data_IF_185448030131
#
_entry.id   IF_185448030131
#
_cell.length_a   1.000
_cell.length_b   1.000
_cell.length_c   1.000
_cell.angle_alpha   90.00
_cell.angle_beta   90.00
_cell.angle_gamma   90.00
#
_symmetry.space_group_name_H-M   'P 1'
#
loop_
_entity.id
_entity.type
_entity.pdbx_description
1 polymer ?
#
# COMPACT_ATOMS: atom_id res chain seq x y z
N UNK A 1 26.71 3.15 -14.44
CA UNK A 1 26.10 2.04 -15.62
C UNK A 1 26.20 0.94 -14.37
N UNK A 2 25.21 -0.01 -14.59
CA UNK A 2 24.88 -1.08 -14.37
C UNK A 2 25.99 -2.37 -14.66
N UNK A 3 26.24 -2.66 -13.99
CA UNK A 3 27.27 -4.35 -14.39
C UNK A 3 26.28 -5.46 -14.81
N UNK A 4 26.70 -5.93 -16.03
CA UNK A 4 26.08 -6.80 -16.70
C UNK A 4 25.52 -8.19 -15.75
N UNK A 5 26.06 -7.99 -14.50
CA UNK A 5 24.87 -9.39 -13.61
C UNK A 5 23.99 -8.85 -12.92
N UNK A 6 23.93 -7.52 -13.04
CA UNK A 6 22.92 -6.70 -12.69
C UNK A 6 21.77 -7.04 -13.80
N UNK A 7 21.91 -6.75 -14.58
CA UNK A 7 21.42 -6.96 -15.73
C UNK A 7 20.58 -7.90 -15.92
N UNK A 8 21.65 -9.51 -16.01
CA UNK A 8 20.78 -10.48 -15.93
C UNK A 8 20.27 -11.35 -14.89
N UNK A 9 20.59 -10.53 -13.63
CA UNK A 9 19.64 -10.75 -12.71
C UNK A 9 18.36 -10.11 -12.56
N UNK A 10 17.67 -8.74 -13.30
CA UNK A 10 17.37 -8.12 -13.44
C UNK A 10 16.23 -8.72 -14.74
N UNK A 11 16.54 -9.19 -15.74
CA UNK A 11 15.92 -10.05 -16.82
C UNK A 11 15.32 -11.30 -16.21
N UNK A 12 16.25 -11.90 -15.65
CA UNK A 12 15.74 -13.49 -14.76
C UNK A 12 14.59 -13.27 -13.82
N UNK A 13 14.49 -11.81 -13.32
CA UNK A 13 13.01 -11.48 -12.80
C UNK A 13 12.31 -11.08 -13.51
N UNK A 14 12.06 -11.25 -14.84
CA UNK A 14 11.11 -10.49 -15.71
C UNK A 14 11.02 -8.97 -16.24
N UNK A 15 12.52 -8.11 -15.66
CA UNK A 15 12.81 -7.19 -16.56
C UNK A 15 13.06 -6.92 -17.64
N UNK A 16 12.33 -5.74 -18.45
CA UNK A 16 12.86 -5.34 -19.93
C UNK A 16 14.09 -5.53 -19.75
N UNK A 17 15.09 -6.01 -20.53
CA UNK A 17 16.12 -6.38 -21.49
C UNK A 17 16.94 -4.88 -21.70
N UNK A 18 15.63 -3.80 -22.29
CA UNK A 18 16.09 -2.36 -22.23
C UNK A 18 15.94 -1.19 -21.31
N UNK A 19 15.89 -1.57 -20.03
CA UNK A 19 15.45 -0.79 -18.83
C UNK A 19 16.96 -0.41 -18.51
N UNK A 20 17.66 -0.37 -18.89
CA UNK A 20 19.86 -0.31 -18.55
C UNK A 20 19.77 0.96 -20.05
N UNK A 21 19.20 0.82 -20.76
CA UNK A 21 19.09 2.13 -22.00
C UNK A 21 18.13 2.96 -21.51
N UNK A 22 16.79 2.73 -20.84
CA UNK A 22 16.19 3.40 -20.48
C UNK A 22 16.36 3.94 -19.26
N UNK A 23 17.02 3.49 -18.15
CA UNK A 23 17.67 3.75 -16.95
C UNK A 23 19.52 4.32 -16.73
N UNK A 24 20.15 4.87 -18.21
CA UNK A 24 21.14 5.08 -18.92
C UNK A 24 21.45 6.80 -17.54
N UNK A 25 21.81 6.55 -16.60
CA UNK A 25 22.15 7.27 -15.61
C UNK A 25 23.68 7.59 -16.39
N UNK A 26 24.09 9.02 -16.78
CA UNK A 26 25.51 9.35 -16.93
C UNK A 26 25.57 10.05 -15.39
N UNK A 27 26.98 9.51 -14.67
CA UNK A 27 27.39 10.30 -13.31
C UNK A 27 27.12 11.51 -13.41
N UNK A 28 26.99 12.44 -14.40
CA UNK A 28 26.90 13.92 -14.95
C UNK A 28 25.28 14.28 -14.64
N UNK A 29 24.31 12.82 -14.56
CA UNK A 29 22.82 13.33 -14.54
C UNK A 29 22.61 13.08 -13.43
N UNK A 30 23.14 12.59 -12.27
CA UNK A 30 23.00 12.18 -11.48
C UNK A 30 23.28 13.35 -10.33
N UNK A 31 22.20 14.84 -10.13
CA UNK A 31 21.97 15.70 -9.27
C UNK A 31 22.66 14.92 -7.65
N UNK A 32 23.41 15.98 -7.32
CA UNK A 32 23.94 15.13 -6.09
C UNK A 32 22.63 15.45 -5.21
N UNK A 33 22.46 14.31 -4.47
CA UNK A 33 21.01 14.06 -3.42
C UNK A 33 21.54 15.23 -2.34
N UNK A 34 20.67 15.92 -1.57
CA UNK A 34 20.43 17.41 -0.85
C UNK A 34 21.12 16.38 0.54
N UNK A 35 20.72 15.41 0.76
CA UNK A 35 21.27 14.52 2.23
C UNK A 35 23.09 14.59 2.65
N UNK A 36 23.52 15.15 3.69
CA UNK A 36 24.90 15.67 3.91
C UNK A 36 25.58 13.96 4.51
N UNK A 37 25.11 12.97 3.57
CA UNK A 37 26.13 11.62 3.74
C UNK A 37 26.30 10.91 2.95
N UNK A 38 27.72 10.67 2.81
CA UNK A 38 28.29 11.08 1.58
C UNK A 38 29.01 9.15 1.13
N UNK A 39 29.20 8.90 2.70
CA UNK A 39 29.57 6.94 2.50
C UNK A 39 28.69 6.25 3.42
N UNK A 40 29.10 5.20 3.95
CA UNK A 40 28.24 4.33 4.75
C UNK A 40 29.09 4.31 6.42
N UNK A 41 30.02 4.77 6.42
CA UNK A 41 30.42 4.71 7.97
C UNK A 41 30.52 6.22 8.56
N UNK A 42 30.42 6.89 7.61
CA UNK A 42 29.39 8.04 8.66
C UNK A 42 28.30 8.04 8.51
N UNK A 43 27.40 7.51 7.82
CA UNK A 43 25.99 6.68 8.14
C UNK A 43 25.78 6.14 9.65
N UNK A 44 26.78 4.84 9.65
CA UNK A 44 26.68 3.75 10.80
C UNK A 44 26.75 4.69 12.09
N UNK A 45 27.90 5.59 11.86
CA UNK A 45 28.39 6.77 13.20
C UNK A 45 26.88 7.85 13.48
N UNK A 46 26.13 7.66 12.47
CA UNK A 46 25.13 9.19 13.11
C UNK A 46 23.78 7.96 13.60
N UNK A 47 23.35 7.17 12.79
CA UNK A 47 22.19 6.31 12.71
C UNK A 47 22.37 5.19 13.66
N UNK A 48 21.28 4.88 14.63
CA UNK A 48 21.16 3.76 15.12
C UNK A 48 20.81 2.73 14.24
N UNK A 49 22.00 2.00 13.83
CA UNK A 49 22.17 1.07 12.96
C UNK A 49 21.25 -0.53 13.42
N UNK A 50 21.69 -0.87 14.83
CA UNK A 50 20.94 -1.44 15.05
C UNK A 50 19.41 -1.91 15.75
N UNK A 51 19.02 -0.26 15.88
CA UNK A 51 17.50 -0.12 16.16
C UNK A 51 16.84 -0.11 14.41
N UNK A 52 17.71 0.42 13.55
CA UNK A 52 17.16 0.59 12.58
C UNK A 52 16.91 -0.94 11.57
N UNK A 53 17.60 -1.94 12.03
CA UNK A 53 17.96 -3.09 11.59
C UNK A 53 16.57 -4.14 12.01
N UNK A 54 16.79 -3.41 13.38
CA UNK A 54 15.58 -4.92 13.89
C UNK A 54 14.30 -4.42 13.87
N UNK A 55 14.27 -3.35 13.78
CA UNK A 55 12.80 -2.66 13.11
C UNK A 55 12.35 -3.32 11.44
N UNK A 56 13.38 -3.07 11.04
CA UNK A 56 13.36 -3.37 9.11
C UNK A 56 13.57 -5.00 8.69
N UNK A 57 14.01 -5.95 9.70
CA UNK A 57 14.53 -7.13 8.86
C UNK A 57 13.69 -7.96 8.38
N UNK A 58 12.30 -7.82 9.54
CA UNK A 58 11.45 -9.03 9.46
C UNK A 58 10.41 -7.98 9.69
N UNK A 59 9.52 -7.35 8.57
CA UNK A 59 8.13 -6.49 9.09
C UNK A 59 7.21 -7.49 8.64
N UNK A 60 6.08 -7.34 9.88
CA UNK A 60 5.09 -8.15 9.63
C UNK A 60 4.09 -7.07 8.96
N UNK A 61 2.94 -8.08 8.20
CA UNK A 61 2.34 -7.29 7.34
C UNK A 61 1.33 -6.40 8.06
N UNK A 62 0.68 -6.63 9.00
CA UNK A 62 -0.54 -6.59 9.86
C UNK A 62 -0.08 -5.02 10.79
N UNK A 63 0.90 -5.31 11.52
CA UNK A 63 2.09 -4.27 12.20
C UNK A 63 1.81 -3.28 11.84
N UNK A 64 2.72 -3.41 10.68
CA UNK A 64 3.61 -2.23 10.40
C UNK A 64 2.90 -1.03 9.73
N UNK A 65 0.96 -2.16 8.80
CA UNK A 65 0.25 -1.06 8.51
C UNK A 65 -0.61 -0.52 9.59
N UNK A 66 -0.65 -1.09 10.91
CA UNK A 66 -1.82 -0.59 11.76
C UNK A 66 -0.71 0.29 12.94
N UNK A 67 0.54 -0.35 13.60
CA UNK A 67 1.68 -0.24 14.72
C UNK A 67 2.60 -0.07 13.87
N UNK A 68 2.83 0.88 12.67
CA UNK A 68 4.49 0.98 11.84
C UNK A 68 5.63 1.24 13.01
N UNK A 69 6.58 0.05 13.05
CA UNK A 69 8.15 0.09 13.64
C UNK A 69 8.89 0.58 12.25
N UNK A 70 8.98 0.14 11.04
CA UNK A 70 10.50 0.03 10.53
C UNK A 70 9.99 1.30 9.90
N UNK A 71 8.73 2.16 9.16
CA UNK A 71 8.16 3.57 8.43
C UNK A 71 9.34 4.32 9.90
N UNK A 72 8.77 4.53 10.63
CA UNK A 72 9.20 5.39 11.66
C UNK A 72 10.70 5.55 12.11
N UNK A 73 11.20 3.74 12.20
CA UNK A 73 12.86 3.69 12.50
C UNK A 73 13.59 4.79 11.27
N UNK A 74 12.92 4.86 9.85
CA UNK A 74 13.71 5.05 8.26
C UNK A 74 13.11 6.72 8.57
N UNK A 75 12.46 6.97 9.33
CA UNK A 75 11.87 8.07 9.03
C UNK A 75 12.91 8.98 10.22
N UNK A 76 13.32 9.17 11.63
CA UNK A 76 14.35 8.87 12.69
C UNK A 76 15.62 8.86 12.10
N UNK A 77 15.99 7.86 11.33
CA UNK A 77 17.22 7.74 10.90
C UNK A 77 17.42 8.83 9.46
N UNK A 78 16.36 9.13 8.80
CA UNK A 78 16.71 9.83 7.69
C UNK A 78 16.78 11.72 8.27
N UNK A 79 15.83 11.97 9.75
CA UNK A 79 16.14 12.98 10.33
C UNK A 79 17.17 13.58 10.99
N UNK A 80 17.88 12.92 11.64
CA UNK A 80 18.95 12.72 11.80
C UNK A 80 20.62 13.00 11.15
N UNK A 81 20.10 12.41 9.80
CA UNK A 81 21.43 12.56 9.16
C UNK A 81 20.83 14.37 8.47
N UNK A 82 19.34 14.62 8.18
CA UNK A 82 19.51 15.58 7.58
C UNK A 82 19.39 16.60 8.73
N UNK A 83 19.72 16.76 9.97
CA UNK A 83 19.85 17.45 10.93
C UNK A 83 21.44 17.96 11.06
N UNK A 84 21.91 17.25 9.93
CA UNK A 84 23.94 17.14 9.99
C UNK A 84 24.37 18.30 9.74
N UNK A 85 24.08 19.34 8.42
CA UNK A 85 24.38 20.57 8.27
C UNK A 85 25.08 21.33 9.43
N UNK A 86 24.06 20.74 10.76
CA UNK A 86 24.77 22.00 12.01
C UNK A 86 26.19 21.27 12.86
N UNK A 87 26.69 20.75 12.28
CA UNK A 87 28.24 19.82 13.24
C UNK A 87 29.44 20.14 12.76
N UNK A 88 29.55 20.80 11.30
CA UNK A 88 30.89 20.68 10.63
C UNK A 88 31.46 22.31 9.90
N UNK A 89 30.07 23.20 9.82
CA UNK A 89 30.31 24.29 9.34
C UNK A 89 30.62 25.94 10.12
N UNK A 90 30.82 26.69 10.76
CA UNK A 90 31.03 27.71 11.12
C UNK A 90 29.74 28.28 12.15
N UNK A 91 29.85 28.50 13.13
CA UNK A 91 28.58 28.87 14.39
C UNK A 91 28.65 30.04 13.61
N UNK A 92 27.34 30.39 13.10
CA UNK A 92 26.46 31.36 13.15
C UNK A 92 25.31 31.35 11.99
N UNK A 93 24.70 30.41 11.88
CA UNK A 93 23.87 30.51 11.07
C UNK A 93 22.33 29.71 11.75
N UNK A 94 21.48 30.51 11.78
CA UNK A 94 19.63 29.89 12.48
C UNK A 94 19.82 28.72 12.04
N UNK A 95 19.17 27.95 12.96
CA UNK A 95 18.12 27.08 12.10
C UNK A 95 17.69 26.71 11.30
N UNK A 96 17.46 26.71 10.09
CA UNK A 96 16.91 26.16 9.13
C UNK A 96 16.29 24.89 9.08
N UNK A 97 14.95 24.91 9.71
CA UNK A 97 14.32 23.04 9.17
C UNK A 97 15.11 22.55 8.22
N UNK A 98 15.54 21.48 8.27
CA UNK A 98 15.72 20.53 6.71
C UNK A 98 14.46 20.46 6.04
N UNK A 99 14.53 21.83 4.73
CA UNK A 99 13.33 21.59 3.80
C UNK A 99 13.15 19.83 3.67
N UNK A 100 11.24 20.25 3.01
CA UNK A 100 10.97 18.39 3.08
C UNK A 100 11.39 17.94 2.06
N UNK A 101 12.57 18.37 1.06
CA UNK A 101 13.39 18.03 0.15
C UNK A 101 14.50 17.13 0.62
N UNK A 102 15.20 17.63 1.20
CA UNK A 102 16.18 17.42 2.32
C UNK A 102 15.82 16.04 2.85
N UNK A 103 15.21 16.11 3.93
CA UNK A 103 14.52 14.70 4.06
C UNK A 103 14.08 13.77 3.46
N UNK A 104 13.40 14.04 2.17
CA UNK A 104 12.89 13.31 1.40
C UNK A 104 14.73 12.00 0.34
N UNK A 105 15.41 13.01 -0.14
CA UNK A 105 16.77 12.56 0.24
C UNK A 105 17.18 11.29 0.80
N UNK A 106 17.63 11.83 2.56
CA UNK A 106 18.31 11.11 3.21
C UNK A 106 17.03 9.80 3.69
N UNK A 107 15.55 9.66 3.18
CA UNK A 107 15.11 8.19 3.22
C UNK A 107 15.66 7.48 2.49
N UNK A 108 15.83 8.21 1.19
CA UNK A 108 16.35 7.72 -0.03
C UNK A 108 17.65 6.87 0.50
N UNK A 109 18.95 7.72 1.27
CA UNK A 109 19.97 7.08 1.49
C UNK A 109 19.48 5.68 2.34
N UNK A 110 19.09 6.19 3.60
CA UNK A 110 18.38 4.95 4.48
C UNK A 110 17.78 3.87 3.76
N UNK A 111 16.81 3.94 2.66
CA UNK A 111 16.70 2.67 2.12
C UNK A 111 17.76 2.31 0.94
N UNK A 112 18.68 2.70 0.48
CA UNK A 112 19.83 2.46 0.48
C UNK A 112 20.92 1.15 0.99
N UNK A 113 20.91 2.31 2.24
CA UNK A 113 21.86 1.32 2.93
C UNK A 113 20.52 0.50 4.02
N UNK A 114 19.99 0.45 3.89
CA UNK A 114 18.80 -1.11 4.31
C UNK A 114 18.89 -2.03 3.17
N UNK A 115 18.94 -2.09 1.72
CA UNK A 115 19.40 -2.86 1.08
C UNK A 115 20.59 -3.40 0.91
N UNK A 116 21.73 -2.85 1.37
CA UNK A 116 22.89 -2.96 1.05
C UNK A 116 23.05 -4.10 2.67
N UNK A 117 22.33 -3.93 3.59
CA UNK A 117 22.61 -5.15 4.93
C UNK A 117 22.08 -5.50 5.01
N UNK A 118 20.53 -5.67 4.37
CA UNK A 118 19.63 -6.93 4.27
C UNK A 118 19.45 -7.96 3.42
N UNK A 119 19.32 -8.74 3.72
CA UNK A 119 19.03 -9.83 2.24
C UNK A 119 18.26 -9.19 1.36
N UNK A 120 18.87 -9.51 -0.28
CA UNK A 120 17.88 -9.43 -1.43
C UNK A 120 16.32 -9.38 -0.79
N UNK A 121 15.84 -10.88 -0.42
CA UNK A 121 14.19 -10.89 -0.47
C UNK A 121 14.11 -10.42 0.90
N UNK A 122 14.95 -9.99 2.14
CA UNK A 122 14.43 -9.32 3.09
C UNK A 122 13.82 -8.18 2.93
N UNK A 123 14.91 -7.38 2.05
CA UNK A 123 15.20 -5.65 1.62
C UNK A 123 13.78 -5.47 0.49
N UNK A 124 13.60 -6.62 -0.24
CA UNK A 124 12.46 -6.45 -1.07
C UNK A 124 10.92 -6.79 -0.33
N UNK A 125 11.01 -7.72 0.58
CA UNK A 125 10.05 -8.10 1.08
C UNK A 125 9.40 -6.80 2.23
N UNK A 126 10.14 -6.15 2.88
CA UNK A 126 10.19 -5.35 3.40
C UNK A 126 9.76 -3.44 2.72
N UNK A 127 10.42 -3.79 1.81
CA UNK A 127 9.73 -2.35 0.97
C UNK A 127 8.53 -2.71 0.35
N UNK A 128 8.08 -3.78 -0.02
CA UNK A 128 7.09 -3.72 -0.62
C UNK A 128 5.84 -3.56 0.53
N UNK A 129 6.23 -4.05 1.84
CA UNK A 129 5.19 -4.16 2.41
C UNK A 129 5.03 -2.18 2.84
N UNK A 130 6.17 -1.89 2.95
CA UNK A 130 6.08 -0.07 3.85
C UNK A 130 5.26 0.62 2.46
N UNK A 131 5.48 0.04 1.10
CA UNK A 131 4.21 0.53 0.12
C UNK A 131 3.36 0.62 0.44
N UNK A 132 2.89 -0.69 -0.13
CA UNK A 132 1.74 -1.48 0.19
C UNK A 132 0.92 -1.12 1.40
N UNK A 133 1.79 -1.01 2.28
CA UNK A 133 0.50 -0.08 3.67
C UNK A 133 0.86 1.40 3.74
N UNK A 134 1.29 1.69 3.00
CA UNK A 134 0.56 3.20 2.39
C UNK A 134 -0.05 3.69 1.29
N UNK A 135 -0.20 2.67 0.36
CA UNK A 135 -1.45 3.11 -0.34
C UNK A 135 -2.07 2.61 -0.07
N UNK A 136 -2.35 1.94 0.60
CA UNK A 136 -3.61 0.53 1.18
C UNK A 136 -4.29 2.03 2.52
N UNK A 137 -4.01 2.86 2.35
CA UNK A 137 -4.44 3.95 3.43
C UNK A 137 -5.20 5.28 2.71
N UNK A 138 -5.74 5.41 1.58
CA UNK A 138 -6.31 6.07 0.92
C UNK A 138 -7.38 5.21 -0.24
N UNK A 139 -8.93 5.76 -0.62
CA UNK A 139 -9.28 5.45 -1.13
C UNK A 139 -8.87 5.82 -2.78
N UNK A 140 -8.39 5.43 -4.44
CA UNK A 140 -8.11 5.82 -4.78
C UNK A 140 -8.69 6.21 -6.09
N UNK A 141 -10.44 5.93 -5.73
CA UNK A 141 -11.55 6.18 -6.64
C UNK A 141 -12.36 7.49 -6.46
N UNK A 142 -12.54 8.32 -7.58
CA UNK A 142 -12.97 9.45 -7.33
C UNK A 142 -13.90 9.80 -7.69
N UNK A 143 -15.16 10.11 -6.87
CA UNK A 143 -16.70 10.78 -6.37
C UNK A 143 -17.03 12.17 -7.05
N UNK A 144 -17.66 12.20 -7.80
CA UNK A 144 -18.65 13.45 -8.26
C UNK A 144 -19.84 13.39 -7.11
N UNK A 145 -20.51 14.17 -7.27
CA UNK A 145 -21.57 14.27 -6.61
C UNK A 145 -22.76 13.49 -6.94
N UNK A 146 -23.46 12.61 -6.30
CA UNK A 146 -24.29 11.21 -6.49
C UNK A 146 -25.58 11.80 -6.51
N UNK A 147 -26.37 12.67 -7.19
CA UNK A 147 -27.44 13.15 -6.90
C UNK A 147 -28.78 12.18 -7.64
N UNK A 148 -28.27 11.73 -8.83
CA UNK A 148 -29.24 10.41 -9.51
C UNK A 148 -29.60 9.35 -8.07
N UNK A 149 -28.42 9.03 -7.74
CA UNK A 149 -28.60 7.97 -6.35
C UNK A 149 -29.23 8.53 -5.27
N UNK A 150 -28.96 10.31 -4.58
CA UNK A 150 -29.50 10.34 -3.41
C UNK A 150 -31.52 10.36 -3.54
N UNK A 151 -31.41 11.00 -5.23
CA UNK A 151 -32.80 11.44 -5.60
C UNK A 151 -33.90 10.20 -5.36
N UNK A 152 -33.32 9.01 -6.30
CA UNK A 152 -33.36 7.81 -6.48
C UNK A 152 -33.60 7.28 -4.77
N UNK A 153 -32.84 7.17 -3.89
CA UNK A 153 -32.86 6.39 -2.37
C UNK A 153 -33.15 7.26 -1.27
N UNK A 154 -33.55 8.76 -0.82
CA UNK A 154 -34.01 9.26 -0.15
C UNK A 154 -34.86 8.89 0.75
N UNK A 155 -35.89 8.46 0.51
CA UNK A 155 -37.20 8.21 0.63
C UNK A 155 -37.68 6.65 1.19
N UNK A 156 -36.18 5.58 0.92
CA UNK A 156 -37.14 4.17 0.94
C UNK A 156 -37.44 3.68 2.14
N UNK A 157 -38.47 2.99 2.05
CA UNK A 157 -38.93 2.04 3.21
C UNK A 157 -38.75 0.78 2.87
N UNK A 158 -38.40 0.34 1.82
CA UNK A 158 -38.51 -1.03 1.30
C UNK A 158 -37.01 -1.16 -0.21
N UNK A 159 -37.07 -2.31 -1.06
CA UNK A 159 -36.13 -2.50 -1.76
C UNK A 159 -37.08 -1.37 -2.90
N UNK A 160 -36.25 -0.67 -3.62
CA UNK A 160 -36.83 0.11 -4.58
C UNK A 160 -35.73 -0.07 -5.60
N UNK A 161 -36.32 -0.96 -6.85
CA UNK A 161 -35.88 -1.36 -8.05
C UNK A 161 -34.96 0.05 -8.63
N UNK A 162 -35.42 0.82 -8.69
CA UNK A 162 -35.19 2.46 -9.23
C UNK A 162 -33.39 3.02 -8.45
N UNK A 163 -33.81 2.82 -7.24
CA UNK A 163 -32.27 2.98 -6.67
C UNK A 163 -31.72 2.36 -6.77
N UNK A 164 -31.37 0.82 -6.83
CA UNK A 164 -30.51 -0.44 -7.03
C UNK A 164 -29.88 0.06 -8.81
N UNK A 165 -30.51 0.05 -9.42
CA UNK A 165 -30.01 0.97 -10.78
C UNK A 165 -29.52 1.96 -10.54
N UNK A 166 -29.82 2.75 -9.75
CA UNK A 166 -29.07 4.11 -9.89
C UNK A 166 -27.68 3.76 -9.24
N UNK A 167 -27.81 3.43 -8.44
CA UNK A 167 -26.89 2.86 -7.26
C UNK A 167 -25.38 2.37 -8.33
N UNK A 168 -25.68 1.00 -9.06
CA UNK A 168 -24.71 -0.05 -9.28
C UNK A 168 -24.87 0.73 -10.80
N UNK A 169 -25.23 1.72 -12.01
CA UNK A 169 -24.93 2.66 -12.18
C UNK A 169 -23.63 3.31 -12.46
N UNK A 170 -23.70 4.21 -10.93
CA UNK A 170 -22.95 5.28 -10.60
C UNK A 170 -21.91 4.20 -10.34
N UNK A 171 -21.40 3.50 -9.73
CA UNK A 171 -20.70 2.48 -9.18
C UNK A 171 -19.56 2.05 -10.72
N UNK A 172 -20.53 1.69 -11.65
CA UNK A 172 -20.31 1.05 -12.61
C UNK A 172 -19.11 1.94 -13.43
N UNK A 173 -19.50 3.49 -12.88
CA UNK A 173 -18.99 4.56 -13.89
C UNK A 173 -17.93 5.35 -13.27
N UNK A 174 -17.99 5.10 -12.08
CA UNK A 174 -16.09 5.39 -10.63
C UNK A 174 -15.23 5.00 -10.91
N UNK A 175 -15.42 3.47 -10.90
CA UNK A 175 -14.67 2.50 -10.89
C UNK A 175 -13.16 2.37 -12.17
N UNK A 176 -13.62 3.29 -13.74
CA UNK A 176 -13.10 3.11 -13.95
C UNK A 176 -11.95 2.14 -14.68
N UNK A 177 -11.81 1.38 -14.65
CA UNK A 177 -10.87 0.17 -15.14
C UNK A 177 -9.85 0.27 -14.07
N UNK A 178 -10.00 0.69 -12.87
CA UNK A 178 -8.92 0.63 -11.91
C UNK A 178 -9.31 -0.89 -11.32
N UNK A 179 -7.92 -1.45 -11.03
CA UNK A 179 -8.00 -2.57 -10.10
C UNK A 179 -7.83 -2.27 -8.03
N UNK A 180 -8.47 -2.32 -7.47
CA UNK A 180 -7.80 -1.55 -6.37
C UNK A 180 -7.90 -2.68 -5.13
N UNK A 181 -7.27 -2.52 -3.82
CA UNK A 181 -7.34 -3.94 -3.14
C UNK A 181 -8.41 -3.90 -2.20
N UNK A 182 -9.00 -4.54 -1.61
CA UNK A 182 -10.12 -4.97 -0.48
C UNK A 182 -10.05 -3.87 0.46
N UNK A 183 -8.30 -3.39 0.77
CA UNK A 183 -8.82 -2.28 1.96
C UNK A 183 -8.66 -0.80 0.98
N UNK A 184 -8.35 -1.00 0.24
CA UNK A 184 -9.10 0.53 -0.59
C UNK A 184 -10.40 0.50 -0.84
N UNK A 185 -11.12 -0.57 -1.16
CA UNK A 185 -12.25 -0.86 -1.54
C UNK A 185 -13.06 -0.44 -0.32
N UNK A 186 -12.82 -0.97 0.79
CA UNK A 186 -13.51 -0.46 2.35
C UNK A 186 -13.91 1.05 2.46
N UNK A 187 -12.51 1.59 2.32
CA UNK A 187 -12.63 3.31 2.34
C UNK A 187 -12.77 3.91 1.28
N UNK A 188 -13.17 3.50 0.18
CA UNK A 188 -14.11 3.84 -0.80
C UNK A 188 -15.58 3.63 -0.37
N UNK A 189 -16.20 2.22 -0.37
CA UNK A 189 -17.21 1.98 -0.23
C UNK A 189 -18.22 2.76 1.55
N UNK A 190 -16.76 3.53 2.18
CA UNK A 190 -17.30 4.30 3.63
C UNK A 190 -17.28 5.61 3.05
N UNK A 191 -16.76 6.04 2.47
CA UNK A 191 -16.70 7.47 1.40
C UNK A 191 -17.84 7.88 0.76
N UNK A 192 -18.10 6.74 0.21
CA UNK A 192 -19.05 7.20 -0.81
C UNK A 192 -20.20 6.74 -0.02
N UNK A 193 -20.46 5.95 0.55
CA UNK A 193 -21.83 5.92 1.63
C UNK A 193 -21.84 7.20 2.66
N UNK A 194 -21.08 8.22 2.82
CA UNK A 194 -20.70 8.86 4.16
C UNK A 194 -21.36 10.43 3.14
N UNK A 195 -21.27 10.14 1.68
CA UNK A 195 -21.87 11.11 0.59
C UNK A 195 -23.02 10.87 0.59
N UNK A 196 -23.54 9.74 0.63
CA UNK A 196 -24.87 9.50 0.58
C UNK A 196 -25.54 9.98 1.92
N UNK A 197 -24.55 9.78 2.96
CA UNK A 197 -25.78 9.92 4.25
C UNK A 197 -26.24 11.21 4.04
N UNK A 198 -25.03 12.57 3.98
CA UNK A 198 -24.93 13.66 3.64
C UNK A 198 -26.04 14.40 2.83
N UNK A 199 -26.34 13.65 1.76
CA UNK A 199 -27.28 14.20 0.87
C UNK A 199 -28.85 13.45 1.08
N UNK A 200 -28.81 12.57 2.58
CA UNK A 200 -30.42 12.19 3.14
C UNK A 200 -30.64 10.39 2.99
N UNK A 201 -29.81 10.02 2.27
CA UNK A 201 -29.63 8.90 2.12
C UNK A 201 -29.40 7.44 3.34
N UNK A 202 -30.87 7.68 4.63
CA UNK A 202 -30.25 6.95 5.82
C UNK A 202 -30.38 5.67 5.92
N UNK A 203 -31.12 4.55 4.83
CA UNK A 203 -31.20 3.31 5.12
C UNK A 203 -29.68 2.94 4.34
N UNK A 204 -29.45 1.69 5.14
CA UNK A 204 -28.19 0.50 4.84
C UNK A 204 -28.85 0.21 2.34
N UNK A 205 -28.32 0.92 1.55
CA UNK A 205 -29.14 0.57 0.47
C UNK A 205 -27.69 -0.17 0.18
N UNK A 206 -26.52 -0.55 0.62
CA UNK A 206 -25.48 -1.54 0.13
C UNK A 206 -25.91 -2.74 0.39
N UNK A 207 -26.66 -3.14 1.49
CA UNK A 207 -27.25 -3.91 2.00
C UNK A 207 -28.39 -4.72 0.95
N UNK A 208 -29.21 -3.59 1.05
CA UNK A 208 -30.70 -3.69 0.49
C UNK A 208 -30.40 -3.91 -1.57
N UNK A 209 -28.88 -3.53 -2.09
CA UNK A 209 -29.20 -3.35 -3.44
C UNK A 209 -27.68 -4.44 -3.84
N UNK A 210 -27.82 -5.48 -2.44
CA UNK A 210 -26.48 -6.45 -2.65
C UNK A 210 -24.76 -5.95 -3.27
N UNK A 211 -24.56 -4.89 -2.42
CA UNK A 211 -23.42 -4.22 -2.82
C UNK A 211 -22.28 -4.63 -2.18
N UNK A 212 -21.65 -5.09 -2.86
CA UNK A 212 -20.21 -6.38 -2.28
C UNK A 212 -18.79 -5.39 -2.59
N UNK A 213 -17.93 -5.51 -1.56
CA UNK A 213 -16.39 -4.38 -1.81
C UNK A 213 -16.29 -4.25 -3.41
N UNK A 214 -15.80 -5.91 -4.13
CA UNK A 214 -15.63 -6.20 -5.17
C UNK A 214 -15.98 -5.18 -6.68
N UNK A 215 -17.11 -4.93 -5.99
CA UNK A 215 -18.27 -3.72 -7.20
C UNK A 215 -17.55 -2.43 -7.28
N UNK A 216 -16.72 -2.07 -6.20
CA UNK A 216 -15.97 -0.79 -6.42
C UNK A 216 -14.57 -0.96 -6.89
N UNK A 217 -14.40 -2.27 -7.99
CA UNK A 217 -12.96 -2.71 -8.36
C UNK A 217 -13.41 -3.60 -10.09
N UNK A 218 -12.18 -2.74 -10.81
CA UNK A 218 -12.99 -3.35 -11.99
C UNK A 218 -13.79 -4.89 -12.73
N UNK A 219 -14.39 -4.53 -12.83
CA UNK A 219 -14.96 -5.60 -13.82
C UNK A 219 -14.94 -6.32 -14.93
N UNK A 220 -14.39 -7.30 -14.99
CA UNK A 220 -13.81 -7.76 -16.69
C UNK A 220 -15.08 -8.10 -16.97
N UNK A 221 -15.37 -8.00 -18.17
CA UNK A 221 -16.02 -8.84 -19.15
C UNK A 221 -17.24 -8.77 -19.15
N UNK A 222 -18.38 -8.41 -18.09
CA UNK A 222 -19.36 -8.82 -17.45
C UNK A 222 -19.14 -10.07 -16.74
N UNK A 223 -18.21 -10.36 -16.08
CA UNK A 223 -18.20 -11.14 -14.95
C UNK A 223 -17.54 -10.36 -13.59
N UNK A 224 -17.93 -11.01 -12.55
CA UNK A 224 -17.65 -10.34 -11.05
C UNK A 224 -16.28 -9.30 -10.74
N UNK A 225 -16.45 -8.18 -10.29
CA UNK A 225 -14.78 -7.85 -10.16
C UNK A 225 -14.25 -8.46 -8.97
N UNK A 226 -12.92 -8.00 -9.23
CA UNK A 226 -12.12 -8.58 -8.52
C UNK A 226 -11.10 -7.42 -7.67
N UNK A 227 -11.15 -8.27 -6.55
CA UNK A 227 -10.17 -7.07 -5.54
C UNK A 227 -9.01 -7.81 -5.22
N UNK A 228 -7.52 -7.10 -5.72
CA UNK A 228 -6.17 -6.96 -5.27
C UNK A 228 -5.81 -7.25 -4.00
N UNK A 229 -5.26 -8.69 -3.21
CA UNK A 229 -5.14 -8.62 -2.07
C UNK A 229 -4.44 -7.46 -1.48
N UNK A 230 -4.69 -7.25 0.33
CA UNK A 230 -3.82 -6.08 0.58
C UNK A 230 -2.49 -5.78 0.67
N UNK A 231 -2.10 -7.25 0.42
CA UNK A 231 -0.67 -7.31 0.50
C UNK A 231 0.25 -7.47 -0.66
N UNK A 232 1.77 -7.63 -1.05
CA UNK A 232 2.35 -6.77 -2.38
C UNK A 232 2.48 -8.37 -2.85
N UNK A 233 1.87 -9.48 -2.98
CA UNK A 233 2.02 -10.82 -3.53
C UNK A 233 1.90 -11.11 -5.25
N UNK A 234 0.73 -9.81 -4.85
CA UNK A 234 -0.42 -9.89 -6.65
C UNK A 234 0.12 -9.88 -7.89
N UNK A 235 1.24 -9.56 -7.94
CA UNK A 235 1.50 -9.13 -9.23
C UNK A 235 2.80 -10.74 -9.47
N UNK A 236 2.15 -11.42 -10.25
CA UNK A 236 2.59 -12.94 -10.76
C UNK A 236 3.26 -12.23 -11.88
N UNK A 237 4.39 -12.96 -12.47
CA UNK A 237 5.11 -12.79 -13.66
C UNK A 237 5.45 -13.90 -14.03
N UNK A 238 4.36 -14.30 -15.14
CA UNK A 238 4.48 -15.87 -15.48
C UNK A 238 4.96 -15.39 -16.92
N UNK A 239 5.68 -16.61 -17.41
CA UNK A 239 6.14 -16.64 -18.49
C UNK A 239 5.46 -16.65 -20.22
N UNK A 240 3.47 -16.80 -19.91
CA UNK A 240 2.95 -17.40 -21.01
C UNK A 240 1.99 -15.93 -20.65
N UNK A 241 1.50 -15.16 -19.80
CA UNK A 241 1.24 -14.25 -19.66
C UNK A 241 1.46 -12.90 -19.48
N UNK A 242 2.86 -12.61 -18.97
CA UNK A 242 3.48 -11.28 -18.76
C UNK A 242 3.11 -11.29 -17.30
N UNK A 243 2.62 -10.22 -16.64
CA UNK A 243 2.04 -10.02 -15.32
C UNK A 243 0.86 -10.24 -15.10
N UNK A 244 0.29 -11.14 -14.51
CA UNK A 244 -0.95 -11.89 -13.83
C UNK A 244 -1.06 -11.67 -12.08
N UNK A 245 -2.46 -11.23 -11.78
CA UNK A 245 -2.88 -11.00 -10.93
C UNK A 245 -3.29 -12.33 -10.33
N UNK A 246 -3.47 -12.36 -8.73
CA UNK A 246 -4.05 -12.76 -8.11
C UNK A 246 -5.19 -12.25 -7.56
N UNK A 247 -7.01 -13.12 -7.85
CA UNK A 247 -7.85 -12.36 -7.01
C UNK A 247 -7.96 -12.80 -5.59
N UNK A 248 -8.25 -11.89 -4.92
CA UNK A 248 -8.87 -11.97 -3.41
C UNK A 248 -9.93 -13.31 -3.08
N UNK A 249 -9.82 -14.36 -2.86
CA UNK A 249 -11.14 -15.62 -2.63
C UNK A 249 -12.05 -14.86 -1.86
N UNK A 250 -11.81 -13.77 -1.29
CA UNK A 250 -12.87 -13.02 -0.07
C UNK A 250 -13.76 -11.79 -1.31
N UNK A 251 -13.76 -11.95 -2.12
CA UNK A 251 -14.28 -10.86 -2.82
C UNK A 251 -16.00 -10.68 -2.67
N UNK A 252 -16.66 -11.60 -2.48
CA UNK A 252 -17.90 -11.23 -2.09
C UNK A 252 -18.37 -11.25 -0.44
N UNK A 253 -17.25 -10.15 0.19
CA UNK A 253 -17.96 -8.91 1.23
C UNK A 253 -18.64 -7.72 1.08
N UNK A 254 -20.01 -7.81 2.03
CA UNK A 254 -20.82 -6.78 1.91
C UNK A 254 -20.02 -5.57 1.75
N UNK A 255 -20.27 -4.56 1.49
CA UNK A 255 -19.65 -3.04 1.39
C UNK A 255 -19.69 -2.82 3.05
N UNK A 256 -19.08 -2.25 3.62
CA UNK A 256 -19.59 -1.32 4.76
C UNK A 256 -20.49 -0.18 4.65
N UNK A 257 -21.47 -0.30 4.98
CA UNK A 257 -22.36 0.98 5.46
C UNK A 257 -21.55 1.82 6.64
N UNK A 258 -21.39 2.99 6.00
CA UNK A 258 -21.15 4.29 7.57
C UNK A 258 -21.84 4.19 8.77
N UNK A 259 -21.52 3.45 9.76
CA UNK A 259 -22.24 4.30 11.10
C UNK A 259 -22.17 5.69 11.46
N UNK A 260 -23.29 6.84 11.91
CA UNK A 260 -23.55 7.52 11.99
C UNK A 260 -22.49 8.26 12.60
N UNK A 261 -21.38 7.92 13.55
CA UNK A 261 -20.34 8.46 14.58
C UNK A 261 -18.89 8.10 13.49
N UNK A 262 -18.38 9.07 12.83
CA UNK A 262 -17.34 9.53 12.74
C UNK A 262 -16.39 8.91 11.31
N UNK A 263 -16.27 9.74 10.67
CA UNK A 263 -14.91 9.09 9.21
C UNK A 263 -13.91 9.13 10.06
N UNK A 264 -13.72 9.87 11.30
CA UNK A 264 -12.44 9.86 11.77
C UNK A 264 -11.42 9.18 12.30
N UNK A 265 -11.77 7.75 12.12
CA UNK A 265 -11.24 6.56 12.92
C UNK A 265 -11.60 5.05 12.41
N UNK A 266 -11.81 4.90 10.92
CA UNK A 266 -11.69 3.51 10.47
C UNK A 266 -9.95 3.48 10.72
N UNK A 267 -9.89 3.30 11.53
CA UNK A 267 -8.04 2.76 11.64
C UNK A 267 -8.60 0.96 11.34
N UNK A 268 -8.71 0.62 10.59
CA UNK A 268 -8.36 -0.88 10.03
C UNK A 268 -7.44 -2.09 10.74
N UNK A 269 -7.16 -1.43 12.31
CA UNK A 269 -6.19 -1.47 13.07
C UNK A 269 -6.83 -1.83 14.78
N UNK A 270 -8.12 -2.16 14.59
CA UNK A 270 -8.68 -2.69 15.57
C UNK A 270 -7.85 -4.02 16.14
N UNK A 271 -7.95 -4.09 17.87
CA UNK A 271 -6.87 -5.08 18.05
C UNK A 271 -7.67 -6.66 17.85
N UNK A 272 -9.26 -6.33 17.53
CA UNK A 272 -9.81 -7.93 16.94
C UNK A 272 -9.70 -7.87 15.34
N UNK A 273 -9.29 -7.19 14.26
CA UNK A 273 -8.60 -7.56 13.27
C UNK A 273 -7.80 -8.13 12.69
N UNK A 274 -7.00 -8.80 13.52
CA UNK A 274 -6.70 -10.23 13.54
C UNK A 274 -7.35 -11.11 12.85
N UNK A 275 -6.90 -11.11 11.27
CA UNK A 275 -7.57 -12.25 10.65
C UNK A 275 -6.81 -14.08 10.88
N UNK A 276 -7.69 -14.45 11.44
CA UNK A 276 -7.23 -15.64 12.38
C UNK A 276 -6.22 -16.62 11.10
N UNK A 277 -4.84 -16.53 11.99
CA UNK A 277 -4.32 -17.29 10.79
C UNK A 277 -4.47 -18.61 10.46
N UNK A 278 -4.14 -19.08 9.26
CA UNK A 278 -4.79 -20.22 8.30
C UNK A 278 -4.24 -21.38 8.96
N UNK A 279 -5.09 -22.17 9.56
CA UNK A 279 -4.07 -23.58 10.27
C UNK A 279 -2.84 -24.11 9.27
N UNK A 280 -1.73 -24.09 10.12
CA UNK A 280 -0.61 -24.86 9.93
C UNK A 280 -1.05 -26.07 9.54
N UNK A 281 -0.81 -26.26 8.13
CA UNK A 281 -1.04 -28.03 8.07
C UNK A 281 -0.20 -28.45 9.32
N UNK A 282 -0.18 -29.16 10.37
CA UNK A 282 0.89 -30.24 11.19
C UNK A 282 1.28 -30.84 10.02
N UNK A 283 2.18 -31.31 10.09
CA UNK A 283 3.34 -32.16 9.20
C UNK A 283 2.71 -33.40 10.14
N UNK A 284 2.00 -34.15 10.06
CA UNK A 284 1.35 -35.60 10.95
C UNK A 284 3.54 -36.49 11.06
N UNK A 285 3.84 -36.38 12.32
CA UNK A 285 5.12 -37.21 12.25
C UNK A 285 4.28 -38.07 13.15
N UNK A 286 4.01 -38.91 11.87
CA UNK A 286 3.88 -40.47 12.31
C UNK A 286 5.67 -41.32 12.17
N UNK A 287 6.06 -41.66 13.40
CA UNK A 287 7.11 -42.72 13.19
C UNK A 287 6.92 -44.02 12.99
N UNK A 288 7.73 -44.40 11.79
CA UNK A 288 7.32 -45.43 10.85
C UNK A 288 6.87 -46.97 11.77
N UNK A 289 6.60 -47.75 11.00
CA UNK A 289 6.66 -48.97 11.33
C UNK A 289 6.69 -50.09 10.05
N UNK A 290 7.42 -50.80 9.82
CA UNK A 290 7.44 -52.38 8.79
C UNK A 290 6.16 -52.54 7.90
N UNK A 291 5.53 -53.03 6.80
CA UNK A 291 6.81 -54.14 5.93
C UNK A 291 6.65 -53.32 4.37
#
# INVERSE_FOLDING_TARGET
MLSADIISILASRGANITIPKLCSVKSSNLTGGTCPVTDANIFEKIVNTSKLLEACNSVDPLKECCRPVCQPAILDAALRISLRESTFGDSNIVKEPATTDVLSDCKGVVYSWLSRKLSSDAANTAFRILSACKVNKVCPLEFNQPSEVINACRDLAAPNPSCCSSLNTYIMRIQKEMLITNRQAIICATLFGSMLQKGGVMTDIYELCDVDLKDFSLQAYGQQGCLLRSWPSDVVVDNTTGYSFTCDLSDNVAAPWPSSSSISSLSLCAPEMSLPALPTLEASTNPGAFC
#
